data_IF_452937968166
#
_entry.id   IF_452937968166
#
_cell.length_a   1.000
_cell.length_b   1.000
_cell.length_c   1.000
_cell.angle_alpha   90.00
_cell.angle_beta   90.00
_cell.angle_gamma   90.00
#
_symmetry.space_group_name_H-M   'P 1'
#
loop_
_entity.id
_entity.type
_entity.pdbx_description
1 polymer ?
#
# COMPACT_ATOMS: atom_id res chain seq x y z
N UNK A 1 -13.03 35.94 -17.32
CA UNK A 1 -11.57 36.81 -16.45
C UNK A 1 -11.94 35.99 -15.55
N UNK A 2 -12.93 35.40 -14.71
CA UNK A 2 -12.50 33.94 -14.23
C UNK A 2 -11.80 32.77 -14.58
N UNK A 3 -11.86 32.18 -15.63
CA UNK A 3 -11.41 31.36 -15.93
C UNK A 3 -9.58 31.34 -15.87
N UNK A 4 -9.22 32.66 -16.72
CA UNK A 4 -7.89 33.17 -16.47
C UNK A 4 -7.33 33.31 -14.82
N UNK A 5 -7.62 33.47 -14.34
CA UNK A 5 -7.96 33.66 -12.51
C UNK A 5 -7.63 32.00 -11.98
N UNK A 6 -8.52 31.31 -12.47
CA UNK A 6 -8.52 29.73 -12.32
C UNK A 6 -6.85 29.14 -12.38
N UNK A 7 -6.93 29.36 -13.81
CA UNK A 7 -5.84 28.40 -14.50
C UNK A 7 -4.71 28.95 -13.71
N UNK A 8 -4.15 30.40 -13.63
CA UNK A 8 -3.28 30.93 -13.33
C UNK A 8 -3.06 30.33 -11.56
N UNK A 9 -3.99 29.93 -10.72
CA UNK A 9 -4.53 29.39 -9.22
C UNK A 9 -3.72 28.09 -9.20
N UNK A 10 -4.39 27.10 -10.43
CA UNK A 10 -3.97 25.91 -10.77
C UNK A 10 -2.59 25.60 -11.06
N UNK A 11 -1.64 26.55 -11.72
CA UNK A 11 -0.32 26.94 -12.06
C UNK A 11 0.36 26.43 -10.87
N UNK A 12 -0.04 27.73 -10.39
CA UNK A 12 0.74 28.74 -8.44
C UNK A 12 0.95 27.10 -8.09
N UNK A 13 -0.12 26.38 -8.08
CA UNK A 13 -0.21 25.27 -6.99
C UNK A 13 0.41 24.08 -7.17
N UNK A 14 0.54 23.56 -9.18
CA UNK A 14 1.54 22.91 -9.27
C UNK A 14 3.44 23.38 -9.11
N UNK A 15 3.32 24.43 -9.33
CA UNK A 15 4.43 24.85 -9.02
C UNK A 15 5.06 25.20 -7.65
N UNK A 16 3.84 25.31 -6.74
CA UNK A 16 4.38 24.86 -5.12
C UNK A 16 4.63 23.15 -5.01
N UNK A 17 3.77 22.74 -5.32
CA UNK A 17 4.16 21.15 -5.55
C UNK A 17 5.36 20.89 -5.84
N UNK A 18 5.66 21.37 -7.16
CA UNK A 18 7.45 20.68 -7.58
C UNK A 18 8.20 21.08 -6.49
N UNK A 19 7.65 22.65 -6.31
CA UNK A 19 8.79 23.46 -5.27
C UNK A 19 9.33 22.36 -4.10
N UNK A 20 7.94 21.91 -3.75
CA UNK A 20 7.98 21.10 -1.98
C UNK A 20 8.39 19.72 -2.37
N UNK A 21 7.95 19.38 -3.48
CA UNK A 21 8.52 17.62 -4.23
C UNK A 21 10.15 18.06 -4.26
N UNK A 22 10.96 19.23 -4.66
CA UNK A 22 12.38 19.19 -4.89
C UNK A 22 13.10 19.59 -4.00
N UNK A 23 12.51 20.29 -2.93
CA UNK A 23 13.01 20.34 -1.70
C UNK A 23 13.38 18.91 -0.44
N UNK A 24 12.39 18.47 -0.84
CA UNK A 24 12.34 16.91 0.01
C UNK A 24 13.32 16.01 -0.61
N UNK A 25 13.58 16.25 -2.15
CA UNK A 25 14.60 15.36 -3.23
C UNK A 25 15.68 15.45 -2.67
N UNK A 26 16.29 16.76 -2.64
CA UNK A 26 17.70 17.91 -2.39
C UNK A 26 17.91 17.03 -0.64
N UNK A 27 16.49 17.14 0.20
CA UNK A 27 17.15 16.61 1.43
C UNK A 27 17.34 14.83 1.46
N UNK A 28 16.52 14.38 1.22
CA UNK A 28 16.49 12.91 1.00
C UNK A 28 17.36 12.28 0.11
N UNK A 29 17.37 12.62 -0.83
CA UNK A 29 18.25 12.00 -2.15
C UNK A 29 19.83 12.51 -2.23
N UNK A 30 20.56 11.69 -1.66
CA UNK A 30 22.03 11.98 -2.03
C UNK A 30 22.59 12.42 -2.99
N UNK A 31 22.06 11.61 -4.14
CA UNK A 31 22.59 11.98 -5.53
C UNK A 31 22.14 13.14 -6.01
N UNK A 32 20.79 13.53 -5.70
CA UNK A 32 20.08 14.67 -6.23
C UNK A 32 21.14 15.83 -5.86
N UNK A 33 21.21 15.72 -4.40
CA UNK A 33 22.17 16.67 -3.65
C UNK A 33 23.25 17.02 -4.27
N UNK A 34 24.28 16.38 -4.50
CA UNK A 34 25.04 16.43 -5.47
C UNK A 34 25.06 16.95 -6.79
N UNK A 35 24.37 17.43 -7.46
CA UNK A 35 24.71 18.11 -8.69
C UNK A 35 24.80 17.15 -9.81
N UNK A 36 25.00 15.94 -9.92
CA UNK A 36 24.91 14.98 -10.53
C UNK A 36 23.26 15.05 -11.33
N UNK A 37 23.14 16.23 -11.93
CA UNK A 37 22.02 16.31 -12.84
C UNK A 37 21.97 15.00 -13.64
N UNK A 38 21.44 14.51 -13.71
CA UNK A 38 21.15 13.47 -14.54
C UNK A 38 20.55 14.09 -16.16
N UNK A 39 21.61 13.84 -17.04
CA UNK A 39 21.31 14.64 -18.23
C UNK A 39 19.89 14.62 -18.99
N UNK A 40 19.17 15.51 -18.27
CA UNK A 40 17.55 15.07 -18.57
C UNK A 40 16.90 15.01 -20.12
N UNK A 41 18.35 15.56 -21.12
CA UNK A 41 17.71 16.09 -22.13
C UNK A 41 17.83 14.33 -22.81
N UNK A 42 18.41 13.36 -22.25
CA UNK A 42 18.46 12.37 -22.69
C UNK A 42 17.56 10.82 -22.05
N UNK A 43 16.78 11.08 -21.58
CA UNK A 43 16.17 10.08 -21.23
C UNK A 43 14.39 9.79 -20.60
N UNK A 44 13.56 10.45 -21.02
CA UNK A 44 12.27 9.92 -21.40
C UNK A 44 11.46 10.28 -22.38
N UNK A 45 11.65 9.36 -23.51
CA UNK A 45 10.58 9.17 -24.35
C UNK A 45 9.02 9.77 -23.82
N UNK A 46 8.71 10.41 -25.01
CA UNK A 46 6.90 11.20 -24.46
C UNK A 46 6.27 9.76 -23.87
N UNK A 47 6.20 8.58 -24.95
CA UNK A 47 5.69 7.30 -24.76
C UNK A 47 5.83 6.95 -23.35
N UNK A 48 7.23 7.04 -23.36
CA UNK A 48 7.24 6.46 -21.31
C UNK A 48 6.77 7.81 -20.05
N UNK A 49 6.41 8.90 -20.72
CA UNK A 49 6.24 9.37 -19.80
C UNK A 49 4.63 9.58 -20.02
N UNK A 50 3.61 9.34 -21.42
CA UNK A 50 2.58 8.91 -21.13
C UNK A 50 1.82 7.79 -20.22
N UNK A 51 2.61 6.77 -20.54
CA UNK A 51 2.82 5.18 -20.15
C UNK A 51 2.98 5.52 -18.56
N UNK A 52 3.62 6.67 -18.15
CA UNK A 52 3.67 6.79 -16.37
C UNK A 52 2.55 7.69 -15.75
N UNK A 53 1.69 8.23 -16.71
CA UNK A 53 1.29 9.59 -16.27
C UNK A 53 -0.64 8.33 -16.15
N UNK A 54 -0.48 7.93 -17.18
CA UNK A 54 -1.62 6.95 -17.49
C UNK A 54 -1.53 5.48 -16.23
N UNK A 55 -0.37 5.41 -16.23
CA UNK A 55 -0.14 4.10 -14.54
C UNK A 55 -0.46 5.13 -13.38
N UNK A 56 -0.16 6.49 -13.11
CA UNK A 56 -0.50 7.06 -12.28
C UNK A 56 -1.42 7.53 -12.28
N UNK A 57 -2.82 8.06 -12.72
CA UNK A 57 -4.04 8.33 -13.14
C UNK A 57 -4.93 7.02 -12.68
N UNK A 58 -4.58 5.81 -13.43
CA UNK A 58 -5.02 4.27 -12.81
C UNK A 58 -4.81 4.48 -11.67
N UNK A 59 -4.24 4.33 -10.84
CA UNK A 59 -3.79 4.16 -9.77
C UNK A 59 -4.68 5.09 -8.86
N UNK A 60 -4.31 6.77 -8.84
CA UNK A 60 -5.10 7.56 -8.22
C UNK A 60 -6.80 7.36 -8.50
N UNK A 61 -7.21 6.59 -9.31
CA UNK A 61 -8.76 5.98 -9.74
C UNK A 61 -8.92 5.08 -9.00
N UNK A 62 -7.83 3.92 -9.02
CA UNK A 62 -8.00 3.11 -7.74
C UNK A 62 -8.52 3.49 -6.55
N UNK A 63 -7.19 3.95 -5.95
CA UNK A 63 -7.16 4.84 -4.46
C UNK A 63 -8.24 5.40 -4.13
N UNK A 64 -8.43 6.43 -4.87
CA UNK A 64 -10.11 6.97 -4.86
C UNK A 64 -11.35 6.15 -4.16
N UNK A 65 -11.45 4.72 -4.97
CA UNK A 65 -12.05 3.67 -4.67
C UNK A 65 -12.12 2.95 -3.53
N UNK A 66 -11.00 2.91 -3.19
CA UNK A 66 -10.39 2.49 -1.82
C UNK A 66 -10.86 3.46 -0.99
N UNK A 67 -11.29 4.56 -1.05
CA UNK A 67 -11.10 5.58 -0.01
C UNK A 67 -11.71 5.07 1.25
N UNK A 68 -13.36 4.56 0.68
CA UNK A 68 -14.07 4.43 2.06
C UNK A 68 -13.73 2.84 2.92
N UNK A 69 -13.57 2.10 1.78
CA UNK A 69 -13.04 0.94 2.54
C UNK A 69 -12.13 0.62 3.51
N UNK A 70 -10.98 2.14 3.11
CA UNK A 70 -9.35 1.67 3.91
C UNK A 70 -9.75 3.04 5.51
N UNK A 71 -10.88 3.86 5.26
CA UNK A 71 -11.11 4.17 6.28
C UNK A 71 -11.85 3.99 7.13
N UNK A 72 -13.16 2.62 6.55
CA UNK A 72 -13.27 1.65 7.62
C UNK A 72 -12.42 0.64 8.16
N UNK A 73 -11.43 0.08 7.42
CA UNK A 73 -10.23 -0.31 7.95
C UNK A 73 -9.71 0.23 9.29
N UNK A 74 -8.94 1.28 8.95
CA UNK A 74 -8.18 2.79 9.92
C UNK A 74 -9.02 2.62 11.37
N UNK A 75 -10.77 2.62 11.03
CA UNK A 75 -11.52 2.28 12.22
C UNK A 75 -10.97 1.99 13.54
N UNK A 76 -11.19 0.47 12.60
CA UNK A 76 -10.65 -0.52 13.68
C UNK A 76 -9.48 -0.81 13.65
N UNK A 77 -8.60 -0.96 12.78
CA UNK A 77 -7.07 -1.07 12.45
C UNK A 77 -5.55 -0.07 12.98
N UNK A 78 -6.23 0.99 12.86
CA UNK A 78 -5.75 2.08 12.35
C UNK A 78 -5.06 2.60 11.43
N UNK A 79 -5.04 3.78 11.44
CA UNK A 79 -4.36 4.28 9.95
C UNK A 79 -2.59 4.06 9.35
N UNK A 80 -2.11 3.83 10.36
CA UNK A 80 -0.37 3.33 10.75
C UNK A 80 -0.57 2.15 9.99
N UNK A 81 -1.14 1.64 10.17
CA UNK A 81 -1.07 -0.30 9.79
C UNK A 81 -1.78 0.06 7.76
N UNK A 82 -2.75 0.75 7.82
CA UNK A 82 -3.28 0.94 6.10
C UNK A 82 -2.19 1.77 5.24
N UNK A 83 -0.98 2.57 6.07
CA UNK A 83 -0.17 2.79 5.29
C UNK A 83 0.89 2.17 5.15
N UNK A 84 1.74 1.44 6.04
CA UNK A 84 2.62 0.53 6.34
C UNK A 84 2.33 -0.94 5.21
N UNK A 85 1.09 -1.07 5.34
CA UNK A 85 1.11 -2.18 4.13
C UNK A 85 0.47 -2.06 3.13
N UNK A 86 0.75 -0.40 2.60
CA UNK A 86 0.61 -0.15 1.52
C UNK A 86 -1.17 -0.68 1.10
N UNK A 87 -1.87 -0.69 1.57
CA UNK A 87 -3.54 -1.49 1.07
C UNK A 87 -4.22 -0.54 0.19
N UNK A 88 -3.79 0.71 0.09
CA UNK A 88 -4.53 1.67 -1.44
C UNK A 88 -4.02 0.82 -2.26
N UNK A 89 -3.19 0.01 -2.56
CA UNK A 89 -2.61 -0.21 -3.87
C UNK A 89 -2.63 -1.71 -4.40
N UNK A 90 -4.00 -2.34 -3.38
CA UNK A 90 -4.30 -3.70 -4.12
C UNK A 90 -5.41 -3.86 -5.03
N UNK A 91 -6.58 -2.44 -4.83
CA UNK A 91 -7.84 -2.53 -5.83
C UNK A 91 -9.15 -2.66 -4.97
N UNK A 92 -9.73 -1.82 -5.61
CA UNK A 92 -11.04 -2.13 -4.75
C UNK A 92 -11.72 -3.49 -4.22
N UNK A 93 -11.41 -4.44 -4.55
CA UNK A 93 -12.16 -5.99 -4.61
C UNK A 93 -11.30 -6.13 -3.06
N UNK A 94 -10.12 -6.36 -2.78
CA UNK A 94 -9.58 -6.26 -2.16
C UNK A 94 -9.54 -5.15 -0.80
N UNK A 95 -9.67 -3.74 -1.08
CA UNK A 95 -10.09 -2.99 -0.05
C UNK A 95 -11.25 -3.19 0.73
N UNK A 96 -12.25 -3.66 -0.31
CA UNK A 96 -13.94 -4.00 0.42
C UNK A 96 -13.68 -5.37 1.41
N UNK A 97 -13.04 -6.43 0.92
CA UNK A 97 -12.77 -7.68 1.77
C UNK A 97 -11.92 -7.42 2.95
N UNK A 98 -10.85 -6.69 2.51
CA UNK A 98 -9.92 -6.08 4.00
C UNK A 98 -11.24 -5.35 5.07
N UNK A 99 -11.77 -4.27 4.73
CA UNK A 99 -13.29 -3.85 5.17
C UNK A 99 -13.72 -4.30 6.37
N UNK A 100 -14.22 -5.66 5.20
CA UNK A 100 -15.14 -6.68 5.48
C UNK A 100 -14.61 -7.50 7.21
N UNK A 101 -13.15 -8.15 6.64
CA UNK A 101 -12.33 -8.93 7.73
C UNK A 101 -11.90 -7.89 8.88
N UNK A 102 -11.65 -6.86 8.59
CA UNK A 102 -11.61 -5.62 9.71
C UNK A 102 -13.05 -5.13 10.96
N UNK A 103 -13.93 -5.48 10.28
CA UNK A 103 -15.18 -5.10 11.01
C UNK A 103 -15.46 -6.47 11.75
N UNK A 104 -15.57 -7.66 11.22
CA UNK A 104 -15.22 -8.65 11.77
C UNK A 104 -14.89 -9.02 13.13
N UNK A 105 -13.45 -8.45 12.82
CA UNK A 105 -12.42 -8.59 13.71
C UNK A 105 -11.65 -7.17 14.11
N UNK A 106 -12.82 -6.97 14.60
CA UNK A 106 -11.87 -5.07 15.52
C UNK A 106 -10.40 -4.51 15.55
N UNK A 107 -10.78 -6.07 17.06
CA UNK A 107 -9.39 -5.90 17.74
C UNK A 107 -7.93 -6.64 16.95
N UNK A 108 -6.55 -5.54 16.87
CA UNK A 108 -5.96 -5.74 15.68
C UNK A 108 -4.83 -6.55 16.55
N UNK A 109 -4.81 -6.82 17.54
CA UNK A 109 -3.87 -8.50 18.36
C UNK A 109 -4.97 -9.61 18.30
N UNK A 110 -6.12 -9.49 18.42
CA UNK A 110 -6.74 -10.70 17.65
C UNK A 110 -7.21 -11.18 16.73
N UNK A 111 -7.16 -9.99 15.54
CA UNK A 111 -7.07 -10.12 13.97
C UNK A 111 -5.57 -10.45 13.57
N UNK A 112 -4.43 -10.16 14.52
CA UNK A 112 -3.02 -10.69 14.22
C UNK A 112 -2.68 -11.83 14.48
N UNK A 113 -3.29 -12.28 15.45
CA UNK A 113 -3.50 -13.75 15.53
C UNK A 113 -3.50 -14.86 14.98
N UNK A 114 -5.01 -14.78 14.26
CA UNK A 114 -5.56 -15.55 13.50
C UNK A 114 -4.84 -15.27 12.00
N UNK A 115 -4.53 -13.85 11.40
CA UNK A 115 -3.73 -13.84 10.31
C UNK A 115 -2.29 -14.69 10.12
N UNK A 116 -1.71 -14.58 11.42
CA UNK A 116 -0.57 -15.37 11.15
C UNK A 116 -0.31 -16.66 11.17
N UNK A 117 -1.85 -17.56 11.91
CA UNK A 117 -1.98 -18.73 11.52
C UNK A 117 -1.80 -19.11 9.71
N UNK A 118 -2.94 -17.86 9.54
CA UNK A 118 -3.14 -18.42 8.12
C UNK A 118 -2.32 -17.94 7.33
N UNK A 119 -1.33 -17.22 7.67
CA UNK A 119 0.17 -17.39 7.08
C UNK A 119 1.00 -18.42 6.75
N UNK A 120 1.29 -19.00 8.52
CA UNK A 120 2.27 -19.94 8.88
C UNK A 120 1.60 -21.31 8.01
N UNK A 121 0.30 -21.66 8.07
CA UNK A 121 0.11 -22.23 7.14
C UNK A 121 0.42 -22.63 5.73
N UNK A 122 0.14 -21.46 5.02
CA UNK A 122 0.94 -21.24 3.45
C UNK A 122 1.78 -21.57 3.89
N UNK A 123 2.91 -20.86 4.52
CA UNK A 123 4.39 -21.28 4.64
C UNK A 123 4.65 -22.70 4.63
N UNK A 124 4.04 -22.99 6.06
CA UNK A 124 4.13 -24.55 5.97
C UNK A 124 3.94 -25.70 5.05
N UNK A 125 3.01 -25.29 4.10
CA UNK A 125 2.42 -25.27 2.31
C UNK A 125 3.39 -25.53 1.53
N UNK A 126 4.50 -25.01 1.70
CA UNK A 126 5.32 -24.39 0.25
C UNK A 126 5.22 -23.56 -0.36
N UNK A 127 4.13 -22.54 0.04
CA UNK A 127 3.85 -21.47 -0.58
C UNK A 127 4.52 -19.74 -0.02
N UNK A 128 5.25 -19.20 -0.77
CA UNK A 128 5.73 -18.10 -0.16
C UNK A 128 5.04 -17.03 0.00
N UNK A 129 5.52 -16.08 0.88
CA UNK A 129 4.60 -14.92 1.03
C UNK A 129 4.97 -13.86 -0.04
N UNK A 130 4.57 -13.04 -0.22
CA UNK A 130 4.66 -11.77 -0.97
C UNK A 130 6.33 -10.69 -0.38
N UNK A 131 7.13 -10.53 -1.70
CA UNK A 131 8.14 -9.72 -1.41
C UNK A 131 7.59 -7.67 -0.87
N UNK A 132 6.39 -7.53 -0.51
CA UNK A 132 6.27 -6.18 -0.47
C UNK A 132 5.48 -6.05 1.32
N UNK A 133 5.51 -5.02 1.57
CA UNK A 133 5.49 -4.75 2.94
C UNK A 133 3.94 -5.86 3.66
N UNK A 134 3.05 -5.47 2.66
CA UNK A 134 1.73 -6.07 2.96
C UNK A 134 1.69 -7.79 2.76
N UNK A 135 1.97 -8.82 3.33
CA UNK A 135 1.80 -10.24 3.29
C UNK A 135 0.65 -11.03 2.96
N UNK A 136 -0.58 -10.05 2.87
CA UNK A 136 -1.96 -11.07 2.51
C UNK A 136 -2.27 -10.88 1.82
N UNK A 137 -2.92 -11.89 1.00
CA UNK A 137 -3.20 -12.59 -0.33
C UNK A 137 -5.33 -11.91 0.57
N UNK A 138 -6.19 -11.81 -0.77
CA UNK A 138 -7.56 -11.95 -0.74
C UNK A 138 -7.96 -13.05 -0.31
N UNK A 139 -7.27 -14.09 -0.50
CA UNK A 139 -7.68 -15.73 0.15
C UNK A 139 -7.46 -15.69 1.79
N UNK A 140 -6.62 -14.98 2.44
CA UNK A 140 -6.22 -14.58 4.08
C UNK A 140 -7.58 -13.85 4.67
N UNK A 141 -7.54 -12.85 3.92
CA UNK A 141 -8.50 -11.76 4.16
C UNK A 141 -10.07 -12.21 4.54
N UNK A 142 -10.69 -13.09 3.51
CA UNK A 142 -11.78 -14.01 3.43
C UNK A 142 -12.10 -15.08 4.40
N UNK A 143 -10.66 -15.65 4.91
CA UNK A 143 -10.63 -16.74 5.77
C UNK A 143 -10.86 -15.96 7.06
N UNK A 144 -10.03 -14.60 7.27
CA UNK A 144 -10.70 -13.67 8.59
C UNK A 144 -11.72 -13.40 8.49
N UNK A 145 -12.26 -12.67 7.47
CA UNK A 145 -13.43 -12.35 7.99
C UNK A 145 -14.63 -13.46 8.40
N UNK A 146 -14.33 -14.51 7.68
CA UNK A 146 -14.76 -15.96 8.79
C UNK A 146 -14.80 -16.34 9.54
N UNK A 147 -13.60 -16.01 10.57
CA UNK A 147 -13.07 -16.13 11.50
C UNK A 147 -13.15 -15.64 12.71
N UNK A 148 -14.28 -15.43 12.90
CA UNK A 148 -15.22 -13.66 14.18
C UNK A 148 -14.61 -14.12 15.49
N UNK A 149 -14.85 -15.86 16.03
CA UNK A 149 -13.99 -16.12 17.20
C UNK A 149 -12.70 -16.32 17.71
N UNK A 150 -12.80 -16.73 19.33
CA UNK A 150 -11.33 -17.11 19.65
C UNK A 150 -11.15 -18.30 19.81
N UNK A 151 -11.82 -18.82 19.00
CA UNK A 151 -11.81 -20.58 18.85
C UNK A 151 -10.93 -20.77 17.23
N UNK A 152 -10.48 -22.41 17.35
CA UNK A 152 -10.11 -22.56 16.03
C UNK A 152 -10.47 -22.68 14.74
N UNK A 153 -10.68 -22.27 13.59
CA UNK A 153 -10.95 -21.92 12.57
C UNK A 153 -10.87 -23.29 11.33
N UNK A 154 -12.19 -23.62 11.29
CA UNK A 154 -12.65 -24.87 10.38
C UNK A 154 -12.73 -24.37 8.95
N UNK A 155 -12.38 -24.59 8.12
CA UNK A 155 -12.49 -24.74 6.70
C UNK A 155 -13.20 -26.31 6.39
N UNK A 156 -13.91 -25.77 6.17
CA UNK A 156 -14.88 -26.93 4.94
C UNK A 156 -14.69 -27.24 3.78
N UNK A 157 -14.70 -28.46 3.15
CA UNK A 157 -15.14 -28.43 1.80
C UNK A 157 -13.44 -29.25 1.33
N UNK A 158 -13.17 -28.91 -0.23
CA UNK A 158 -12.51 -30.17 -0.87
C UNK A 158 -10.92 -30.12 -0.30
N UNK A 159 -10.79 -28.84 0.28
CA UNK A 159 -9.58 -28.44 1.10
C UNK A 159 -9.52 -28.25 2.44
N UNK A 160 -10.14 -29.55 3.40
CA UNK A 160 -10.52 -28.50 4.58
C UNK A 160 -9.25 -29.08 5.36
N UNK A 161 -8.92 -27.60 6.47
CA UNK A 161 -8.55 -27.77 7.53
C UNK A 161 -8.85 -26.94 8.66
N UNK A 162 -7.70 -27.58 9.72
CA UNK A 162 -8.56 -26.62 10.93
C UNK A 162 -6.78 -26.15 11.35
N UNK A 163 -7.34 -24.50 11.81
CA UNK A 163 -6.35 -23.41 12.48
C UNK A 163 -6.61 -23.46 13.53
N UNK A 164 -6.01 -23.36 14.79
CA UNK A 164 -5.51 -23.09 16.43
C UNK A 164 -5.92 -21.67 16.31
N UNK A 165 -6.76 -21.16 17.40
CA UNK A 165 -6.69 -19.63 18.04
C UNK A 165 -5.31 -19.68 18.67
N UNK A 166 -4.12 -19.19 18.55
CA UNK A 166 -3.20 -19.57 19.29
C UNK A 166 -1.87 -18.25 18.69
N UNK A 167 -1.23 -17.83 19.55
CA UNK A 167 -0.42 -17.14 19.00
C UNK A 167 1.10 -17.78 19.06
N UNK A 168 1.89 -17.35 17.57
CA UNK A 168 2.91 -17.30 17.13
C UNK A 168 3.90 -16.41 17.23
N UNK A 169 5.08 -17.10 18.15
CA UNK A 169 6.43 -16.78 18.30
C UNK A 169 7.36 -16.82 17.16
N UNK A 170 8.48 -15.71 17.34
CA UNK A 170 9.33 -15.75 16.27
C UNK A 170 10.24 -17.56 16.65
N UNK A 171 10.46 -17.95 17.18
CA UNK A 171 10.79 -19.27 17.52
C UNK A 171 9.97 -20.23 16.90
N UNK A 172 8.89 -20.06 16.37
CA UNK A 172 8.18 -20.73 15.60
C UNK A 172 8.18 -20.66 14.35
N UNK A 173 8.89 -19.60 13.61
CA UNK A 173 9.07 -19.06 12.06
C UNK A 173 10.18 -19.63 11.54
N UNK A 174 9.96 -20.63 10.56
CA UNK A 174 11.06 -21.10 9.30
C UNK A 174 12.11 -19.37 9.58
N UNK A 175 13.38 -20.20 8.94
CA UNK A 175 14.62 -18.99 8.92
C UNK A 175 14.47 -18.36 8.05
N UNK A 176 13.70 -17.83 7.02
CA UNK A 176 13.20 -17.03 6.09
C UNK A 176 12.09 -15.83 6.06
N UNK A 177 11.56 -15.91 7.48
CA UNK A 177 10.81 -15.47 7.62
C UNK A 177 10.75 -14.79 9.32
N UNK A 178 10.40 -13.67 9.56
CA UNK A 178 10.68 -12.86 10.90
C UNK A 178 9.07 -11.96 10.77
N UNK A 179 8.74 -11.64 12.09
CA UNK A 179 7.72 -10.53 12.92
C UNK A 179 7.84 -9.03 12.46
N UNK A 180 7.04 -8.35 11.95
CA UNK A 180 7.53 -7.29 11.39
C UNK A 180 7.30 -6.38 12.76
N UNK A 181 6.66 -5.09 12.39
CA UNK A 181 6.79 -3.74 13.67
C UNK A 181 5.43 -3.93 14.64
N UNK A 182 4.36 -4.78 13.27
CA UNK A 182 3.09 -5.06 14.07
C UNK A 182 2.99 -6.53 14.24
N UNK A 183 4.32 -7.23 14.27
CA UNK A 183 4.06 -8.69 14.94
C UNK A 183 3.12 -9.51 13.86
N UNK A 184 3.66 -8.76 12.33
CA UNK A 184 2.78 -9.92 11.45
C UNK A 184 4.13 -10.71 10.81
N UNK A 185 3.62 -11.90 10.40
CA UNK A 185 4.73 -12.59 9.97
C UNK A 185 5.24 -12.05 8.07
N UNK A 186 6.29 -11.85 7.60
CA UNK A 186 6.77 -11.21 6.58
C UNK A 186 7.81 -12.16 6.21
N UNK A 187 8.21 -12.23 4.68
CA UNK A 187 9.76 -12.59 4.36
C UNK A 187 10.82 -11.87 4.57
N UNK A 188 11.63 -12.65 5.37
CA UNK A 188 12.52 -11.79 5.54
C UNK A 188 13.33 -11.97 4.52
N UNK A 189 13.79 -10.71 3.76
CA UNK A 189 14.75 -9.88 2.46
C UNK A 189 16.40 -10.56 3.23
N UNK A 190 16.89 -12.22 3.05
CA UNK A 190 18.22 -11.94 3.24
C UNK A 190 18.49 -11.00 2.05
N UNK A 191 19.25 -9.90 2.01
CA UNK A 191 19.99 -9.16 0.73
C UNK A 191 20.96 -10.27 0.90
N UNK A 192 20.93 -10.99 -0.04
CA UNK A 192 21.97 -11.91 -0.50
C UNK A 192 22.59 -10.70 -0.94
N UNK A 193 24.41 -10.21 -0.70
CA UNK A 193 24.90 -9.16 -1.05
C UNK A 193 25.25 -9.42 -2.89
N UNK A 194 24.11 -10.17 -3.41
CA UNK A 194 24.51 -9.91 -5.41
C UNK A 194 25.02 -8.59 -5.42
N UNK A 195 26.28 -8.27 -5.51
CA UNK A 195 26.90 -7.58 -6.35
C UNK A 195 26.18 -7.04 -7.68
N UNK A 196 25.49 -6.78 -7.92
CA UNK A 196 24.81 -6.78 -9.09
C UNK A 196 24.26 -4.93 -8.76
N UNK A 197 24.74 -3.93 -9.82
CA UNK A 197 24.04 -2.77 -9.21
C UNK A 197 22.61 -2.54 -10.24
N UNK A 198 21.80 -2.64 -9.38
CA UNK A 198 20.38 -2.23 -9.68
C UNK A 198 19.93 -1.42 -8.90
N UNK A 199 19.68 -0.07 -8.84
CA UNK A 199 19.21 0.55 -8.05
C UNK A 199 18.18 1.19 -7.74
N UNK A 200 16.86 -0.15 -7.49
CA UNK A 200 15.87 0.58 -7.67
C UNK A 200 16.00 1.24 -5.98
N UNK A 201 16.04 3.02 -6.48
CA UNK A 201 15.74 3.68 -4.93
C UNK A 201 14.32 3.33 -4.73
N UNK A 202 13.96 3.10 -3.68
CA UNK A 202 12.83 3.00 -2.83
C UNK A 202 12.01 4.13 -3.27
N UNK A 203 11.39 5.23 -3.98
CA UNK A 203 10.72 5.96 -4.12
C UNK A 203 9.44 5.75 -2.91
N UNK A 204 9.09 6.66 -2.10
CA UNK A 204 8.12 6.94 -1.20
C UNK A 204 6.83 6.85 -2.64
N UNK A 205 6.09 5.80 -2.46
CA UNK A 205 4.85 5.40 -3.04
C UNK A 205 4.17 7.05 -3.35
N UNK A 206 3.99 7.97 -4.64
CA UNK A 206 3.17 9.41 -4.25
C UNK A 206 1.73 8.77 -3.58
N UNK A 207 1.07 7.98 -3.76
CA UNK A 207 -0.14 7.26 -3.00
C UNK A 207 0.26 7.74 -1.37
N UNK A 208 1.49 7.29 -0.44
CA UNK A 208 0.89 7.24 0.64
C UNK A 208 1.22 9.46 1.23
N UNK A 209 1.89 10.05 0.18
CA UNK A 209 1.44 11.88 0.09
C UNK A 209 0.15 11.47 0.33
N UNK A 210 -0.63 11.73 -0.84
CA UNK A 210 -1.99 11.96 -1.51
C UNK A 210 -2.84 11.58 -0.17
N UNK A 211 -2.51 10.58 0.37
CA UNK A 211 -3.72 9.87 1.78
C UNK A 211 -3.34 10.91 2.73
N UNK A 212 -2.47 10.89 2.91
CA UNK A 212 -2.08 12.42 4.14
C UNK A 212 -2.57 13.55 3.84
N UNK A 213 -2.83 14.04 2.59
CA UNK A 213 -3.29 15.32 2.59
C UNK A 213 -5.13 15.20 2.35
N UNK A 214 -5.41 13.97 1.69
CA UNK A 214 -6.51 14.05 1.76
C UNK A 214 -7.61 14.09 2.59
N UNK A 215 -6.81 13.21 3.69
CA UNK A 215 -7.36 12.54 4.92
C UNK A 215 -7.21 13.74 6.28
N UNK A 216 -6.21 14.45 6.15
CA UNK A 216 -6.05 15.35 7.13
C UNK A 216 -6.60 16.88 7.11
N UNK A 217 -6.85 17.35 5.97
CA UNK A 217 -7.95 18.62 5.52
C UNK A 217 -9.43 18.66 5.71
N UNK A 218 -9.89 17.88 5.36
CA UNK A 218 -11.53 17.56 5.80
C UNK A 218 -12.13 18.13 5.06
N UNK A 219 -11.39 18.70 3.17
CA UNK A 219 -11.62 19.84 2.58
C UNK A 219 -11.95 18.76 1.27
N UNK A 220 -13.08 18.60 0.87
CA UNK A 220 -13.94 18.43 -0.37
C UNK A 220 -13.45 19.15 -1.41
N UNK A 221 -12.38 19.02 -2.31
CA UNK A 221 -12.00 19.97 -3.60
C UNK A 221 -12.56 19.14 -4.15
N UNK A 222 -13.55 19.19 -4.68
CA UNK A 222 -14.58 19.23 -5.91
C UNK A 222 -13.80 19.17 -6.89
N UNK A 223 -13.27 18.33 -7.78
CA UNK A 223 -12.66 18.06 -9.01
C UNK A 223 -13.54 17.68 -9.85
N UNK A 224 -15.00 17.64 -10.70
CA UNK A 224 -15.36 17.30 -11.45
C UNK A 224 -14.47 17.36 -12.52
N UNK A 225 -13.91 16.10 -13.25
CA UNK A 225 -13.38 16.29 -14.36
C UNK A 225 -14.65 15.71 -15.40
N UNK A 226 -15.01 16.59 -16.25
CA UNK A 226 -15.88 16.59 -17.54
C UNK A 226 -14.38 16.95 -18.62
N UNK A 227 -14.59 16.18 -19.83
CA UNK A 227 -13.67 16.09 -20.68
C UNK A 227 -13.48 17.65 -21.45
N UNK A 228 -11.96 17.59 -21.62
CA UNK A 228 -11.19 18.14 -22.58
C UNK A 228 -10.69 17.56 -24.21
N UNK A 229 -11.77 17.77 -25.09
CA UNK A 229 -11.46 17.58 -26.02
C UNK A 229 -10.30 18.37 -26.52
N UNK A 230 -9.65 17.53 -27.42
CA UNK A 230 -8.13 18.42 -28.39
C UNK A 230 -8.45 18.20 -29.33
N UNK A 231 -8.78 19.83 -29.67
CA UNK A 231 -8.51 20.31 -31.11
C UNK A 231 -7.43 21.58 -31.32
#
# INVERSE_FOLDING_TARGET
MAIRNEMLSQQRQADWLFTKLNEVMIEECYRYRKNEQPQLDSLFDAKQWEQLVNTAQSKIRTSKQCLAPLVKTAQYWGMTKVQYYEWASMGLKYCDVLAAAASQNPVWEDARVKLNQLLLRRITEGRFLRKTANPFYLVDLEHLAAWTGKTDFEKKGRRAYTLKYETIAESDLPVDYVLDRFGVIKSHIIRKRLRIYSEEVQQPSLIAIFLSDVLVTGKHCGCSLYRAAVY
#
